data_IF_798742719102
#
_entry.id   IF_798742719102
#
_cell.length_a   1.000
_cell.length_b   1.000
_cell.length_c   1.000
_cell.angle_alpha   90.00
_cell.angle_beta   90.00
_cell.angle_gamma   90.00
#
_symmetry.space_group_name_H-M   'P 1'
#
loop_
_entity.id
_entity.type
_entity.pdbx_description
1 polymer ?
#
# COMPACT_ATOMS: atom_id res chain seq x y z
N UNK A 1 -30.68 27.47 -2.81
CA UNK A 1 -30.82 26.12 -2.18
C UNK A 1 -30.04 24.50 -2.84
N UNK A 2 -28.87 24.50 -1.74
CA UNK A 2 -28.32 23.21 -2.20
C UNK A 2 -27.90 22.61 -3.18
N UNK A 3 -26.66 22.20 -3.24
CA UNK A 3 -25.56 21.99 -2.66
C UNK A 3 -24.66 20.65 -2.97
N UNK A 4 -23.82 20.90 -4.29
CA UNK A 4 -22.60 19.71 -3.94
C UNK A 4 -22.02 19.97 -5.10
N UNK A 5 -21.04 21.21 -4.80
CA UNK A 5 -19.45 20.84 -5.58
C UNK A 5 -19.25 19.55 -5.40
N UNK A 6 -18.93 18.30 -6.08
CA UNK A 6 -17.96 17.31 -5.95
C UNK A 6 -16.56 18.35 -6.41
N UNK A 7 -15.39 18.81 -5.89
CA UNK A 7 -14.19 18.71 -6.25
C UNK A 7 -13.79 17.72 -6.79
N UNK A 8 -14.07 17.12 -7.74
CA UNK A 8 -12.73 15.84 -7.97
C UNK A 8 -11.83 16.54 -8.53
N UNK A 9 -10.28 16.08 -7.68
CA UNK A 9 -9.65 16.65 -8.33
C UNK A 9 -8.83 16.63 -9.44
N UNK A 10 -8.33 17.94 -10.65
CA UNK A 10 -8.19 17.62 -11.41
C UNK A 10 -7.46 16.55 -12.03
N UNK A 11 -8.56 15.40 -12.90
CA UNK A 11 -7.70 14.19 -13.18
C UNK A 11 -6.47 14.37 -14.59
N UNK A 12 -5.32 14.66 -14.06
CA UNK A 12 -4.28 14.40 -14.46
C UNK A 12 -2.83 14.26 -14.02
N UNK A 13 -2.54 14.81 -12.69
CA UNK A 13 -1.47 14.63 -11.80
C UNK A 13 -1.87 13.48 -10.77
N UNK A 14 -2.22 13.72 -10.05
CA UNK A 14 -2.78 12.90 -8.99
C UNK A 14 -2.91 10.71 -9.21
N UNK A 15 -3.81 10.85 -10.23
CA UNK A 15 -3.71 9.34 -10.78
C UNK A 15 -2.15 8.82 -11.17
N UNK A 16 -1.46 9.21 -11.61
CA UNK A 16 0.27 8.86 -11.41
C UNK A 16 0.51 8.82 -10.43
N UNK A 17 0.59 9.55 -9.37
CA UNK A 17 1.21 8.89 -7.76
C UNK A 17 0.74 7.83 -7.32
N UNK A 18 -0.67 8.20 -7.60
CA UNK A 18 -1.44 6.48 -6.95
C UNK A 18 -1.19 5.48 -7.85
N UNK A 19 -0.67 5.39 -9.16
CA UNK A 19 -0.66 4.24 -10.15
C UNK A 19 0.48 4.22 -9.43
N UNK A 20 1.52 5.04 -9.37
CA UNK A 20 2.96 4.79 -8.88
C UNK A 20 3.34 3.92 -7.59
N UNK A 21 2.16 4.25 -6.75
CA UNK A 21 2.34 4.01 -5.65
C UNK A 21 2.16 2.40 -5.30
N UNK A 22 0.85 2.02 -6.37
CA UNK A 22 0.57 0.82 -6.78
C UNK A 22 1.50 0.12 -7.30
N UNK A 23 2.42 0.21 -8.25
CA UNK A 23 3.40 -0.28 -9.02
C UNK A 23 4.45 -0.57 -7.91
N UNK A 24 4.79 0.17 -7.10
CA UNK A 24 5.32 0.04 -5.87
C UNK A 24 4.99 -1.20 -4.81
N UNK A 25 3.65 -1.21 -4.08
CA UNK A 25 3.21 -2.28 -3.78
C UNK A 25 3.33 -3.81 -4.43
N UNK A 26 3.22 -3.54 -5.64
CA UNK A 26 2.86 -5.05 -6.71
C UNK A 26 4.46 -5.54 -6.16
N UNK A 27 5.52 -4.55 -6.49
CA UNK A 27 7.07 -5.01 -6.53
C UNK A 27 7.25 -5.59 -5.38
N UNK A 28 7.00 -4.78 -3.94
CA UNK A 28 7.44 -5.18 -3.03
C UNK A 28 6.37 -6.74 -2.68
N UNK A 29 5.58 -6.88 -3.21
CA UNK A 29 5.11 -8.33 -2.59
C UNK A 29 5.91 -9.17 -3.40
N UNK A 30 5.62 -8.78 -4.75
CA UNK A 30 6.88 -9.65 -5.28
C UNK A 30 8.28 -10.22 -4.75
N UNK A 31 8.70 -8.91 -4.10
CA UNK A 31 9.86 -9.21 -3.09
C UNK A 31 9.31 -10.03 -2.50
N UNK A 32 8.91 -9.51 -1.38
CA UNK A 32 8.49 -9.96 -0.16
C UNK A 32 8.03 -11.90 -0.35
N UNK A 33 7.53 -12.43 -1.50
CA UNK A 33 7.07 -13.68 -1.64
C UNK A 33 8.36 -14.47 -2.74
N UNK A 34 9.18 -13.84 -3.30
CA UNK A 34 10.09 -14.29 -3.87
C UNK A 34 11.45 -14.36 -3.55
N UNK A 35 11.79 -13.43 -2.35
CA UNK A 35 13.33 -13.61 -1.90
C UNK A 35 13.25 -14.65 -0.41
N UNK A 36 14.14 -15.58 -0.57
CA UNK A 36 14.52 -16.61 0.59
C UNK A 36 15.23 -15.94 1.81
N UNK A 37 15.80 -14.92 1.86
CA UNK A 37 16.26 -14.31 2.57
C UNK A 37 15.52 -13.81 3.77
N UNK A 38 14.94 -13.68 5.23
CA UNK A 38 14.12 -13.46 6.12
C UNK A 38 14.33 -11.73 6.44
N UNK A 39 15.76 -11.25 6.44
CA UNK A 39 15.95 -9.87 6.51
C UNK A 39 16.16 -8.53 5.30
N UNK A 40 15.77 -9.14 4.11
CA UNK A 40 15.36 -8.38 2.91
C UNK A 40 14.04 -8.38 2.81
N UNK A 41 13.01 -9.46 3.34
CA UNK A 41 11.55 -9.34 3.95
C UNK A 41 11.33 -8.56 5.00
N UNK A 42 11.93 -8.08 5.80
CA UNK A 42 11.72 -7.22 7.04
C UNK A 42 12.06 -6.12 6.22
N UNK A 43 13.01 -5.63 5.31
CA UNK A 43 13.48 -4.23 5.01
C UNK A 43 12.21 -4.25 3.94
N UNK A 44 11.25 -5.19 3.02
CA UNK A 44 10.35 -4.96 2.07
C UNK A 44 9.36 -4.72 2.94
N UNK A 45 9.29 -4.94 4.10
CA UNK A 45 7.50 -4.97 4.69
C UNK A 45 7.74 -3.47 5.62
N UNK A 46 8.86 -3.13 6.15
CA UNK A 46 8.85 -1.82 6.30
C UNK A 46 8.83 -0.89 5.05
N UNK A 47 9.46 -0.98 4.00
CA UNK A 47 8.87 -0.26 2.75
C UNK A 47 8.01 -0.24 2.46
N UNK A 48 7.07 -0.98 2.45
CA UNK A 48 5.53 -1.39 2.38
C UNK A 48 4.91 -0.36 3.53
N UNK A 49 4.90 -0.66 4.93
CA UNK A 49 4.56 0.19 5.63
C UNK A 49 4.33 2.03 5.53
N UNK A 50 5.72 1.98 4.83
CA UNK A 50 6.05 3.54 4.73
C UNK A 50 5.14 3.82 3.66
N UNK A 51 5.24 3.58 2.59
CA UNK A 51 4.56 3.76 1.17
C UNK A 51 2.99 3.71 1.61
N UNK A 52 2.56 3.15 2.18
CA UNK A 52 1.30 2.96 3.01
C UNK A 52 0.78 4.30 3.59
N UNK A 53 1.66 4.39 4.75
CA UNK A 53 1.14 5.43 5.20
C UNK A 53 1.36 6.67 4.59
N UNK A 54 2.37 6.93 3.79
CA UNK A 54 2.70 8.24 3.13
C UNK A 54 1.38 8.48 2.14
N UNK A 55 0.98 7.12 1.25
CA UNK A 55 -0.41 7.68 0.59
C UNK A 55 -1.68 7.78 1.02
N UNK A 56 -1.88 7.17 2.68
CA UNK A 56 -2.84 7.32 2.99
C UNK A 56 -2.71 9.00 3.67
N UNK A 57 -1.52 10.07 4.24
CA UNK A 57 -1.13 10.51 5.01
C UNK A 57 -1.48 12.13 3.25
N UNK A 58 -1.30 11.66 2.13
CA UNK A 58 -0.86 12.67 1.35
C UNK A 58 -2.73 12.32 1.21
N UNK A 59 -4.02 11.91 1.06
CA UNK A 59 -5.30 11.39 1.22
C UNK A 59 -5.17 10.95 -0.18
N UNK A 60 -4.79 10.19 -0.57
CA UNK A 60 -4.57 9.16 -1.35
C UNK A 60 -5.41 8.41 -1.86
N UNK A 61 -5.74 7.40 -0.27
CA UNK A 61 -6.36 6.19 0.12
C UNK A 61 -6.66 6.46 1.86
N UNK A 62 -8.40 6.18 2.05
CA UNK A 62 -8.60 6.83 3.00
C UNK A 62 -8.03 5.86 4.26
N UNK A 63 -7.68 4.59 3.54
CA UNK A 63 -7.77 3.69 5.00
C UNK A 63 -6.64 2.27 4.28
N UNK A 64 -5.93 1.44 4.87
CA UNK A 64 -5.32 0.05 4.60
C UNK A 64 -6.13 -0.65 3.83
N UNK A 65 -7.24 -1.10 4.12
CA UNK A 65 -8.46 -1.33 3.39
C UNK A 65 -8.94 -1.60 2.11
N UNK A 66 -8.64 0.15 1.67
CA UNK A 66 -8.60 0.71 0.60
C UNK A 66 -7.52 -0.19 -0.75
N UNK A 67 -6.07 0.43 -0.04
CA UNK A 67 -5.13 0.17 -0.52
C UNK A 67 -5.40 -1.47 -1.35
N UNK A 68 -5.81 -2.44 -0.14
CA UNK A 68 -6.07 -3.98 -0.31
C UNK A 68 -6.67 -3.93 -1.52
N UNK A 69 -8.08 -3.71 -1.22
CA UNK A 69 -9.00 -3.65 -2.34
C UNK A 69 -8.21 -3.11 -3.75
N UNK A 70 -7.94 -2.15 -3.59
CA UNK A 70 -6.99 -1.70 -5.03
C UNK A 70 -6.00 -2.45 -5.60
N UNK A 71 -5.27 -3.53 -4.92
CA UNK A 71 -4.76 -3.93 -5.21
C UNK A 71 -4.90 -5.65 -5.49
N UNK A 72 -6.13 -5.99 -5.50
CA UNK A 72 -6.89 -7.01 -5.51
C UNK A 72 -7.49 -6.79 -6.62
N UNK A 73 -7.79 -5.54 -7.01
CA UNK A 73 -8.42 -5.19 -8.22
C UNK A 73 -7.90 -5.28 -9.37
N UNK A 74 -6.27 -5.46 -9.21
CA UNK A 74 -5.13 -5.15 -9.68
C UNK A 74 -4.43 -6.44 -10.34
N UNK A 75 -5.11 -7.60 -9.59
CA UNK A 75 -4.71 -8.67 -9.84
C UNK A 75 -3.50 -9.00 -9.21
N UNK A 76 -3.07 -8.19 -7.82
CA UNK A 76 -2.26 -8.54 -7.16
C UNK A 76 -2.61 -10.14 -6.16
N UNK A 77 -1.99 -11.18 -5.79
CA UNK A 77 -2.31 -12.06 -4.83
C UNK A 77 -2.22 -11.64 -3.45
N UNK A 78 -3.11 -11.67 -2.70
CA UNK A 78 -3.03 -12.03 -0.94
C UNK A 78 -2.14 -11.07 -0.66
N UNK A 79 -2.64 -9.99 -1.35
CA UNK A 79 -2.64 -8.66 -0.56
C UNK A 79 -2.48 -8.22 1.07
N UNK A 80 -3.49 -8.93 1.42
CA UNK A 80 -4.06 -9.41 2.65
C UNK A 80 -2.93 -9.63 3.63
N UNK A 81 -2.85 -10.76 3.28
CA UNK A 81 -1.57 -12.02 3.74
C UNK A 81 -0.30 -10.98 4.10
N UNK A 82 0.10 -10.58 3.31
CA UNK A 82 1.20 -9.05 3.62
C UNK A 82 1.11 -8.16 4.46
N UNK A 83 0.01 -7.70 4.55
CA UNK A 83 -0.28 -6.90 5.50
C UNK A 83 -0.34 -7.77 6.76
N UNK A 84 -0.47 -8.39 7.22
CA UNK A 84 -0.27 -9.88 8.74
C UNK A 84 0.88 -10.15 8.28
N UNK A 85 1.75 -10.21 7.72
CA UNK A 85 3.66 -10.77 7.74
C UNK A 85 3.86 -9.07 8.32
N UNK A 86 3.63 -7.99 7.61
CA UNK A 86 3.90 -6.44 8.40
C UNK A 86 3.86 -6.71 10.05
N UNK A 87 2.58 -6.75 10.27
CA UNK A 87 1.73 -6.64 11.50
C UNK A 87 2.67 -7.88 12.32
N UNK A 88 2.68 -8.79 12.06
CA UNK A 88 3.77 -9.73 12.75
C UNK A 88 5.20 -9.42 13.06
N UNK A 89 5.95 -9.08 11.83
CA UNK A 89 7.25 -8.96 11.83
C UNK A 89 6.81 -7.31 13.43
N UNK A 90 6.06 -6.33 12.90
CA UNK A 90 6.01 -5.05 13.70
C UNK A 90 5.85 -5.31 15.28
N UNK A 91 4.78 -6.59 15.55
CA UNK A 91 4.91 -7.18 16.78
C UNK A 91 6.10 -7.76 17.63
N UNK A 92 6.94 -8.50 16.61
CA UNK A 92 8.51 -9.25 17.18
C UNK A 92 9.63 -8.14 17.67
N UNK A 93 9.39 -7.10 17.06
CA UNK A 93 10.59 -6.07 17.80
C UNK A 93 10.07 -5.13 18.93
N UNK A 94 9.22 -5.86 19.86
CA UNK A 94 9.19 -5.47 21.16
C UNK A 94 9.35 -6.29 22.55
N UNK A 95 10.16 -7.10 22.31
CA UNK A 95 10.54 -8.40 23.01
C UNK A 95 11.79 -8.18 23.78
#
# INVERSE_FOLDING_TARGET
MEGNNINTPPTGEKKSEVDAGIERFQRLIRYIGDDEHTCNKIAYLEEFEKLEKDLISKGYFESEDEIVKTLEGRGVENPEMILKLIRAVASSEKK
#
